data_IF_337894137140
#
_entry.id   IF_337894137140
#
_cell.length_a   1.000
_cell.length_b   1.000
_cell.length_c   1.000
_cell.angle_alpha   90.00
_cell.angle_beta   90.00
_cell.angle_gamma   90.00
#
_symmetry.space_group_name_H-M   'P 1'
#
loop_
_entity.id
_entity.type
_entity.pdbx_description
1 polymer ?
#
# COMPACT_ATOMS: atom_id res chain seq x y z
N UNK A 1 12.37 41.23 4.56
CA UNK A 1 12.26 39.89 4.73
C UNK A 1 12.25 38.79 3.38
N UNK A 2 13.23 38.01 4.15
CA UNK A 2 13.80 36.98 2.93
C UNK A 2 13.17 35.51 2.86
N UNK A 3 12.70 35.44 1.69
CA UNK A 3 11.50 34.23 1.66
C UNK A 3 12.77 32.79 1.92
N UNK A 4 12.44 31.39 2.96
CA UNK A 4 13.08 30.54 3.38
C UNK A 4 13.18 29.70 1.78
N UNK A 5 14.38 28.94 2.24
CA UNK A 5 14.73 28.41 0.69
C UNK A 5 14.42 26.87 1.17
N UNK A 6 14.28 26.12 0.39
CA UNK A 6 13.81 24.81 0.25
C UNK A 6 14.89 24.01 1.05
N UNK A 7 16.07 23.91 1.62
CA UNK A 7 16.78 23.02 2.91
C UNK A 7 16.39 23.16 3.87
N UNK A 8 15.58 24.19 3.90
CA UNK A 8 14.72 24.12 5.80
C UNK A 8 13.95 23.08 5.59
N UNK A 9 12.80 22.12 4.51
CA UNK A 9 12.16 21.20 4.56
C UNK A 9 12.89 20.24 4.56
N UNK A 10 14.17 20.05 4.45
CA UNK A 10 14.85 18.89 4.80
C UNK A 10 14.68 17.91 5.65
N UNK A 11 13.50 17.77 6.66
CA UNK A 11 13.02 17.11 7.90
C UNK A 11 13.97 16.14 7.68
N UNK A 12 15.19 15.26 9.07
CA UNK A 12 15.85 14.53 9.18
C UNK A 12 15.33 13.17 8.81
N UNK A 13 15.94 12.17 7.47
CA UNK A 13 15.23 10.81 7.58
C UNK A 13 15.55 10.01 8.72
N UNK A 14 14.36 10.12 9.68
CA UNK A 14 13.94 9.52 10.73
C UNK A 14 13.10 8.70 10.07
N UNK A 15 13.45 6.97 9.38
CA UNK A 15 12.79 6.17 8.92
C UNK A 15 11.70 5.74 9.28
N UNK A 16 10.85 6.81 9.51
CA UNK A 16 9.48 6.96 10.13
C UNK A 16 8.19 7.19 9.32
N UNK A 17 8.72 7.99 8.11
CA UNK A 17 7.22 7.84 7.13
C UNK A 17 6.96 7.35 6.03
N UNK A 18 6.22 6.08 5.75
CA UNK A 18 5.99 5.67 4.89
C UNK A 18 5.18 6.06 3.72
N UNK A 19 5.70 6.13 2.33
CA UNK A 19 4.94 6.14 1.34
C UNK A 19 4.03 4.83 0.84
N UNK A 20 2.95 5.06 0.61
CA UNK A 20 1.48 3.88 0.53
C UNK A 20 0.80 4.08 -0.40
N UNK A 21 0.31 3.29 -0.93
CA UNK A 21 -1.03 3.37 -1.37
C UNK A 21 -1.93 2.19 -0.62
N UNK A 22 -3.28 2.50 0.03
CA UNK A 22 -3.87 2.26 0.57
C UNK A 22 -5.64 1.88 -0.11
N UNK A 23 -6.00 0.56 0.15
CA UNK A 23 -7.24 0.20 0.02
C UNK A 23 -8.58 -0.58 1.23
N UNK A 24 -9.29 -0.15 1.23
CA UNK A 24 -10.03 -0.46 2.78
C UNK A 24 -11.51 -1.21 2.32
N UNK A 25 -11.78 -2.32 2.57
CA UNK A 25 -12.49 -3.36 2.81
C UNK A 25 -13.40 -3.24 4.33
N UNK A 26 -15.05 -3.40 3.80
CA UNK A 26 -16.00 -3.93 4.93
C UNK A 26 -15.54 -5.03 5.84
N UNK A 27 -15.35 -6.58 4.50
CA UNK A 27 -14.78 -7.72 4.85
C UNK A 27 -13.65 -8.32 4.90
N UNK A 28 -13.45 -9.48 5.88
CA UNK A 28 -12.12 -9.98 5.31
C UNK A 28 -11.99 -10.57 4.23
N UNK A 29 -13.33 -11.32 3.74
CA UNK A 29 -12.66 -11.84 3.03
C UNK A 29 -12.63 -10.99 1.12
N UNK A 30 -13.61 -10.01 1.25
CA UNK A 30 -13.02 -9.30 0.07
C UNK A 30 -11.93 -8.78 -0.12
N UNK A 31 -11.42 -8.28 1.07
CA UNK A 31 -10.00 -7.97 1.23
C UNK A 31 -8.90 -9.01 0.61
N UNK A 32 -9.12 -10.67 1.11
CA UNK A 32 -8.57 -11.47 0.81
C UNK A 32 -8.74 -12.28 -1.04
N UNK A 33 -9.63 -11.75 -1.28
CA UNK A 33 -10.31 -11.81 -3.18
C UNK A 33 -9.18 -10.86 -3.40
N UNK A 34 -9.45 -9.34 -3.03
CA UNK A 34 -8.72 -8.97 -3.45
C UNK A 34 -7.16 -9.08 -3.91
N UNK A 35 -6.07 -10.00 -2.82
CA UNK A 35 -5.05 -10.41 -2.59
C UNK A 35 -4.40 -11.46 -3.76
N UNK A 36 -6.08 -12.38 -3.70
CA UNK A 36 -6.08 -13.00 -5.00
C UNK A 36 -6.41 -12.25 -6.18
N UNK A 37 -6.84 -11.49 -6.73
CA UNK A 37 -7.04 -10.71 -7.81
C UNK A 37 -5.43 -9.96 -8.24
N UNK A 38 -5.26 -9.48 -6.91
CA UNK A 38 -3.71 -9.13 -7.48
C UNK A 38 -2.65 -9.76 -7.91
N UNK A 39 -2.26 -11.00 -7.40
CA UNK A 39 -1.30 -12.24 -7.74
C UNK A 39 -2.08 -12.71 -9.04
N UNK A 40 -3.64 -12.88 -9.39
CA UNK A 40 -3.48 -13.81 -10.47
C UNK A 40 -3.35 -12.22 -11.82
N UNK A 41 -3.52 -11.11 -11.72
CA UNK A 41 -3.39 -10.09 -12.25
C UNK A 41 -1.74 -9.62 -12.28
N UNK A 42 -0.82 -10.08 -11.64
CA UNK A 42 0.15 -10.15 -11.92
C UNK A 42 1.40 -11.02 -12.53
N UNK A 43 0.58 -12.21 -12.07
CA UNK A 43 1.03 -13.23 -12.94
C UNK A 43 0.71 -13.44 -14.66
N UNK A 44 -0.53 -12.83 -14.89
CA UNK A 44 -1.20 -12.29 -16.17
C UNK A 44 -0.24 -11.17 -17.04
N UNK A 45 0.07 -10.54 -15.96
CA UNK A 45 1.63 -9.64 -17.04
C UNK A 45 3.31 -10.06 -17.00
N UNK A 46 3.17 -10.97 -16.73
CA UNK A 46 4.58 -11.85 -16.31
C UNK A 46 4.94 -12.19 -17.69
N UNK A 47 6.12 -11.87 -18.09
CA UNK A 47 6.99 -12.78 -19.39
C UNK A 47 7.18 -13.78 -19.22
N UNK A 48 7.39 -14.62 -20.37
CA UNK A 48 7.41 -16.02 -19.85
C UNK A 48 8.72 -16.54 -19.13
N UNK A 49 9.57 -15.50 -18.52
CA UNK A 49 10.96 -15.24 -17.74
C UNK A 49 10.88 -14.34 -16.69
N UNK A 50 10.05 -13.86 -16.64
CA UNK A 50 10.17 -13.32 -15.29
C UNK A 50 9.05 -13.31 -14.30
N UNK A 51 9.58 -13.17 -13.08
CA UNK A 51 8.83 -13.50 -11.31
C UNK A 51 8.04 -12.53 -11.93
N UNK A 52 6.07 -13.10 -11.65
CA UNK A 52 5.00 -12.38 -11.34
C UNK A 52 5.03 -11.42 -9.76
N UNK A 53 5.55 -9.99 -10.19
CA UNK A 53 5.74 -8.84 -9.39
C UNK A 53 4.58 -8.22 -9.35
N UNK A 54 3.93 -7.67 -8.03
CA UNK A 54 3.00 -7.10 -7.97
C UNK A 54 3.53 -5.43 -8.05
N UNK A 55 2.73 -4.88 -8.77
CA UNK A 55 3.56 -3.54 -9.07
C UNK A 55 2.58 -2.79 -8.70
N UNK A 56 3.22 -1.11 -8.19
CA UNK A 56 2.35 -0.16 -8.36
C UNK A 56 0.99 -0.08 -9.08
N UNK A 57 1.21 -0.19 -10.49
CA UNK A 57 -0.09 -0.01 -11.97
C UNK A 57 -0.66 -1.30 -11.57
N UNK A 58 -0.05 -2.48 -10.89
CA UNK A 58 -1.27 -3.37 -11.16
C UNK A 58 -2.08 -3.39 -9.87
N UNK A 59 -1.66 -2.96 -8.30
CA UNK A 59 -2.37 -2.91 -7.63
C UNK A 59 -2.93 -1.51 -7.50
N UNK A 60 -3.46 -0.59 -8.01
CA UNK A 60 -4.11 0.52 -8.13
C UNK A 60 -5.40 0.28 -9.08
N UNK A 61 -5.06 -0.44 -10.85
CA UNK A 61 -6.09 -0.73 -10.82
C UNK A 61 -6.74 -1.98 -10.37
N UNK A 62 -6.19 -2.87 -9.75
CA UNK A 62 -6.90 -3.82 -9.58
C UNK A 62 -8.13 -3.38 -7.74
N UNK A 63 -7.42 -2.29 -7.34
CA UNK A 63 -8.05 -1.40 -6.60
C UNK A 63 -9.20 -0.85 -7.04
N UNK A 64 -9.26 -0.24 -8.27
CA UNK A 64 -10.42 0.97 -8.99
C UNK A 64 -11.23 -0.41 -9.53
N UNK A 65 -10.86 -1.36 -9.71
CA UNK A 65 -11.33 -2.46 -9.83
C UNK A 65 -12.61 -2.80 -8.81
N UNK A 66 -12.39 -3.69 -8.32
CA UNK A 66 -12.62 -3.70 -7.24
C UNK A 66 -13.37 -2.68 -6.15
N UNK A 67 -12.95 -1.19 -6.64
CA UNK A 67 -13.98 -0.47 -5.81
C UNK A 67 -15.58 -0.04 -7.06
N UNK A 68 -15.11 -0.68 -8.41
CA UNK A 68 -16.47 -0.34 -8.95
C UNK A 68 -17.22 -1.50 -9.16
N UNK A 69 -17.44 -2.81 -8.59
CA UNK A 69 -17.96 -3.92 -8.46
C UNK A 69 -18.11 -3.73 -6.79
N UNK A 70 -18.15 -2.82 -5.94
CA UNK A 70 -18.25 -2.82 -4.64
C UNK A 70 -17.69 -3.58 -3.48
N UNK A 71 -17.22 -3.75 -3.96
CA UNK A 71 -15.48 -5.18 -3.18
C UNK A 71 -14.99 -4.18 -1.95
N UNK A 72 -14.95 -2.95 -2.36
CA UNK A 72 -13.44 -2.44 -1.91
C UNK A 72 -14.53 -1.05 -1.70
N UNK A 73 -14.29 -0.58 -0.49
CA UNK A 73 -14.95 0.77 0.00
C UNK A 73 -14.19 1.83 -0.42
N UNK A 74 -12.95 2.10 -0.60
CA UNK A 74 -12.28 2.81 -1.50
C UNK A 74 -11.51 2.21 -2.63
N UNK A 75 -11.28 3.29 -3.59
CA UNK A 75 -9.94 3.19 -4.72
C UNK A 75 -8.71 3.07 -3.59
N UNK A 76 -7.63 2.93 -4.53
CA UNK A 76 -6.13 3.60 -3.63
C UNK A 76 -6.06 4.78 -3.48
N UNK A 77 -6.29 4.97 -2.62
CA UNK A 77 -5.60 5.77 -1.38
C UNK A 77 -4.04 6.32 -1.06
N UNK A 78 -3.55 7.42 -2.04
CA UNK A 78 -2.33 7.36 -1.99
C UNK A 78 -1.51 8.43 -1.13
N UNK A 79 -0.91 8.27 0.10
CA UNK A 79 -0.02 9.32 0.69
C UNK A 79 0.90 8.73 1.47
N UNK A 80 1.55 9.81 2.60
CA UNK A 80 2.70 9.37 3.15
C UNK A 80 1.88 9.61 4.76
N UNK A 81 3.01 8.38 5.39
CA UNK A 81 1.75 8.63 6.41
C UNK A 81 3.07 8.13 8.09
N UNK A 82 2.83 8.27 8.61
CA UNK A 82 3.92 7.85 9.65
C UNK A 82 3.87 6.23 10.37
N UNK A 83 4.87 5.58 10.16
CA UNK A 83 4.96 4.11 10.85
C UNK A 83 4.27 3.80 12.20
N UNK A 84 4.45 4.37 12.94
CA UNK A 84 4.16 4.81 14.09
C UNK A 84 2.67 4.38 14.04
N UNK A 85 1.77 4.99 13.08
CA UNK A 85 0.20 5.31 13.13
C UNK A 85 -0.65 3.74 12.61
N UNK A 86 0.30 2.84 11.96
CA UNK A 86 0.22 1.42 11.22
C UNK A 86 -0.45 0.56 13.11
N UNK A 87 -1.17 0.00 12.43
CA UNK A 87 -0.89 -1.23 13.46
C UNK A 87 0.25 -2.09 13.70
N UNK A 88 0.47 -2.35 15.10
CA UNK A 88 2.27 -2.83 15.38
C UNK A 88 2.89 -3.67 14.78
N UNK A 89 1.94 -4.88 14.30
CA UNK A 89 2.05 -6.16 13.83
C UNK A 89 2.58 -5.64 11.99
N UNK A 90 1.65 -4.23 11.50
CA UNK A 90 2.02 -4.18 9.92
C UNK A 90 3.12 -3.10 9.93
N UNK A 91 3.48 -2.41 11.10
CA UNK A 91 5.21 -1.21 11.48
C UNK A 91 6.06 -2.01 11.25
N UNK A 92 6.28 -3.77 12.45
CA UNK A 92 6.98 -4.13 12.41
C UNK A 92 7.75 -4.90 10.76
N UNK A 93 6.17 -5.61 10.25
CA UNK A 93 6.88 -5.88 9.03
C UNK A 93 7.35 -4.63 8.05
N UNK A 94 6.62 -3.80 8.10
CA UNK A 94 7.34 -2.60 7.29
C UNK A 94 8.40 -2.68 7.11
N UNK A 95 9.12 -2.38 8.48
CA UNK A 95 10.32 -2.01 8.91
C UNK A 95 11.38 -3.04 7.90
N UNK A 96 10.73 -4.63 8.16
CA UNK A 96 11.86 -5.57 8.15
C UNK A 96 11.74 -6.14 6.68
N UNK A 97 10.48 -5.27 5.94
CA UNK A 97 11.19 -5.50 4.38
C UNK A 97 11.48 -5.03 3.38
N UNK A 98 11.95 -5.90 2.15
CA UNK A 98 12.33 -4.88 1.04
C UNK A 98 11.28 -4.03 0.37
N UNK A 99 11.17 -3.23 0.08
CA UNK A 99 10.03 -2.53 -0.12
C UNK A 99 10.59 -1.84 -2.06
N UNK A 100 9.34 -1.81 -2.65
CA UNK A 100 8.22 -2.02 -2.85
C UNK A 100 7.53 -3.52 -2.39
N UNK A 101 6.34 -3.31 -1.40
CA UNK A 101 5.90 -4.56 -0.86
C UNK A 101 4.27 -4.37 -0.53
N UNK A 102 3.58 -5.69 -1.05
CA UNK A 102 2.12 -5.69 -0.40
C UNK A 102 1.74 -6.14 1.18
N UNK A 103 1.34 -5.60 2.14
CA UNK A 103 0.83 -6.33 3.30
C UNK A 103 -0.86 -5.94 3.52
N UNK A 104 -1.21 -7.13 4.06
CA UNK A 104 -2.95 -7.08 4.23
C UNK A 104 -3.42 -8.77 3.91
N UNK A 105 -4.21 -8.34 4.27
CA UNK A 105 -5.42 -8.28 4.85
C UNK A 105 -4.76 -7.75 6.45
N UNK A 106 -5.39 -6.53 6.90
CA UNK A 106 -5.54 -6.47 8.46
C UNK A 106 -6.64 -5.48 8.43
N UNK A 107 -6.99 -5.69 9.77
CA UNK A 107 -7.98 -5.24 10.80
C UNK A 107 -7.57 -3.30 10.94
N UNK A 108 -8.57 -2.79 10.97
CA UNK A 108 -8.21 -1.55 11.10
C UNK A 108 -9.86 -0.79 11.92
N UNK A 109 -9.52 -0.05 12.57
CA UNK A 109 -10.94 0.61 13.30
C UNK A 109 -12.33 0.47 11.95
N UNK A 110 -12.14 0.63 10.77
CA UNK A 110 -12.68 0.90 9.85
C UNK A 110 -13.47 -0.45 8.50
N UNK A 111 -12.67 -1.36 8.92
CA UNK A 111 -12.78 -2.55 8.46
C UNK A 111 -11.13 -3.15 8.23
N UNK A 112 -11.20 -3.56 7.09
CA UNK A 112 -9.97 -4.38 6.12
C UNK A 112 -9.41 -3.54 5.61
N UNK A 113 -7.87 -3.23 5.81
CA UNK A 113 -7.09 -2.50 5.05
C UNK A 113 -5.98 -3.46 4.29
N UNK A 114 -5.73 -3.30 3.09
CA UNK A 114 -4.97 -3.78 2.43
C UNK A 114 -3.46 -2.36 2.07
N UNK A 115 -2.68 -3.00 2.00
CA UNK A 115 -1.35 -1.52 1.69
C UNK A 115 -0.49 -2.26 0.24
N UNK A 116 0.07 -1.15 -0.50
CA UNK A 116 1.03 -1.35 -1.10
C UNK A 116 2.08 -0.40 -0.83
N UNK A 117 3.02 -0.55 0.39
CA UNK A 117 4.46 0.07 0.79
C UNK A 117 5.31 0.77 -0.21
N UNK A 118 5.47 1.60 -0.59
CA UNK A 118 6.50 2.23 -2.10
C UNK A 118 7.75 2.40 -1.19
N UNK A 119 8.14 2.95 0.05
CA UNK A 119 9.26 3.07 0.55
C UNK A 119 9.15 3.83 2.30
N UNK A 120 10.08 3.77 2.69
CA UNK A 120 10.85 4.09 3.59
C UNK A 120 10.95 5.45 3.51
N UNK A 121 11.13 6.91 4.18
CA UNK A 121 11.67 8.03 4.23
C UNK A 121 12.33 8.55 5.75
#
# INVERSE_FOLDING_TARGET
MSAPTLPQFAAPQTATRLRSARVQFCDRDDAEMFLEWLHARAASYARADATAEVTFPVFVCTAADAYSVSSALTCAVFGDSDVVDLVDTVAVRVEQATLPAVFGPYATERGWEVMYALSLR
#
